data_IF_702473890633
#
_entry.id   IF_702473890633
#
_cell.length_a   1.000
_cell.length_b   1.000
_cell.length_c   1.000
_cell.angle_alpha   90.00
_cell.angle_beta   90.00
_cell.angle_gamma   90.00
#
_symmetry.space_group_name_H-M   'P 1'
#
loop_
_entity.id
_entity.type
_entity.pdbx_description
1 polymer ?
#
# COMPACT_ATOMS: atom_id res chain seq x y z
N UNK A 1 8.29 13.66 -26.86
CA UNK A 1 8.91 12.72 -25.98
C UNK A 1 8.00 11.97 -25.41
N UNK A 2 7.81 10.95 -25.96
CA UNK A 2 7.06 9.76 -25.49
C UNK A 2 7.51 9.21 -24.53
N UNK A 3 6.51 9.06 -23.52
CA UNK A 3 7.41 7.90 -22.22
C UNK A 3 7.32 6.78 -22.42
N UNK A 4 8.40 6.81 -22.46
CA UNK A 4 9.30 5.43 -22.73
C UNK A 4 9.04 4.72 -21.52
N UNK A 5 7.69 3.89 -21.30
CA UNK A 5 7.52 2.93 -20.23
C UNK A 5 8.71 1.85 -20.59
N UNK A 6 9.41 1.83 -19.15
CA UNK A 6 10.62 0.75 -19.11
C UNK A 6 10.28 -0.53 -18.35
N UNK A 7 10.69 -1.68 -19.22
CA UNK A 7 10.36 -3.50 -19.00
C UNK A 7 9.96 -3.34 -17.33
N UNK A 8 10.07 -2.33 -16.35
CA UNK A 8 10.39 -2.20 -15.38
C UNK A 8 8.33 -1.90 -14.70
N UNK A 9 7.96 -1.03 -15.25
CA UNK A 9 6.53 -0.67 -15.14
C UNK A 9 5.55 -1.74 -15.31
N UNK A 10 5.70 -2.31 -16.46
CA UNK A 10 4.81 -3.94 -16.67
C UNK A 10 4.99 -5.12 -15.59
N UNK A 11 6.09 -4.87 -14.65
CA UNK A 11 6.02 -5.93 -13.65
C UNK A 11 6.15 -5.16 -12.35
N UNK A 12 5.90 -3.97 -12.22
CA UNK A 12 5.60 -3.57 -10.89
C UNK A 12 4.59 -4.02 -9.71
N UNK A 13 3.43 -3.86 -10.14
CA UNK A 13 1.98 -4.65 -9.27
C UNK A 13 2.78 -5.91 -9.34
N UNK A 14 3.53 -6.77 -9.68
CA UNK A 14 3.35 -8.07 -9.50
C UNK A 14 5.21 -7.96 -8.68
N UNK A 15 6.23 -6.84 -8.95
CA UNK A 15 6.65 -7.22 -7.57
C UNK A 15 6.52 -6.76 -6.56
N UNK A 16 5.79 -5.80 -6.26
CA UNK A 16 4.78 -5.35 -5.13
C UNK A 16 3.95 -6.36 -4.57
N UNK A 17 3.61 -7.45 -5.15
CA UNK A 17 2.81 -8.97 -4.39
C UNK A 17 3.87 -9.15 -4.11
N UNK A 18 5.01 -10.15 -4.80
CA UNK A 18 5.46 -10.92 -4.03
C UNK A 18 6.44 -10.40 -2.99
N UNK A 19 7.21 -9.01 -2.99
CA UNK A 19 7.63 -8.30 -2.08
C UNK A 19 6.66 -8.24 -0.35
N UNK A 20 5.18 -8.07 -0.79
CA UNK A 20 4.26 -8.04 0.67
C UNK A 20 3.97 -9.58 0.70
N UNK A 21 4.32 -10.61 0.14
CA UNK A 21 4.13 -12.16 0.68
C UNK A 21 5.83 -12.28 1.54
N UNK A 22 7.06 -11.73 1.12
CA UNK A 22 8.34 -11.82 1.52
C UNK A 22 8.08 -11.21 3.15
N UNK A 23 7.59 -10.08 3.20
CA UNK A 23 7.28 -9.21 3.90
C UNK A 23 6.51 -9.65 5.23
N UNK A 24 5.32 -10.31 5.18
CA UNK A 24 4.65 -11.21 5.92
C UNK A 24 5.29 -12.32 6.30
N UNK A 25 6.10 -13.22 5.10
CA UNK A 25 6.73 -14.38 6.33
C UNK A 25 7.76 -13.75 7.23
N UNK A 26 8.81 -12.99 7.19
CA UNK A 26 9.94 -12.45 7.52
C UNK A 26 9.20 -11.52 8.77
N UNK A 27 7.69 -11.19 9.13
CA UNK A 27 6.96 -10.76 10.39
C UNK A 27 6.38 -12.04 10.94
N UNK A 28 6.04 -13.18 10.31
CA UNK A 28 5.92 -14.47 10.79
C UNK A 28 7.03 -14.96 11.50
N UNK A 29 8.19 -15.26 10.44
CA UNK A 29 8.88 -15.96 11.29
C UNK A 29 9.68 -15.07 12.80
N UNK A 30 9.25 -14.09 13.43
CA UNK A 30 9.57 -13.28 14.59
C UNK A 30 8.36 -13.24 15.29
N UNK A 31 7.36 -14.28 15.17
CA UNK A 31 6.35 -14.49 16.01
C UNK A 31 5.17 -13.20 16.03
N UNK A 32 4.93 -12.13 15.03
CA UNK A 32 4.16 -11.20 14.67
C UNK A 32 2.97 -11.87 14.39
N UNK A 33 2.10 -11.43 15.13
CA UNK A 33 0.75 -12.32 14.77
C UNK A 33 -0.89 -11.50 13.98
N UNK A 34 -0.22 -10.27 14.09
CA UNK A 34 -1.42 -9.10 14.17
C UNK A 34 -0.55 -7.69 13.26
N UNK A 35 -0.60 -7.03 12.05
CA UNK A 35 -0.27 -6.11 11.38
C UNK A 35 -0.81 -4.70 11.24
N UNK A 36 -0.90 -3.32 11.12
CA UNK A 36 -1.66 -2.81 10.63
C UNK A 36 -0.60 -2.22 9.46
N UNK A 37 -1.19 -2.21 8.14
CA UNK A 37 -0.96 -1.65 6.86
C UNK A 37 -1.15 -0.22 6.90
N UNK A 38 -0.25 0.65 6.65
CA UNK A 38 -0.22 2.05 6.52
C UNK A 38 -0.27 3.17 5.38
N UNK A 39 -0.26 2.12 4.17
CA UNK A 39 -0.53 2.48 2.78
C UNK A 39 0.17 1.13 1.51
N UNK A 40 -0.39 1.24 0.65
CA UNK A 40 -0.25 0.10 -0.19
C UNK A 40 -0.23 0.64 -1.48
N UNK A 41 0.22 0.58 -2.16
CA UNK A 41 0.11 0.42 -4.23
C UNK A 41 -0.39 -0.51 -4.14
N UNK A 42 -1.65 -0.80 -5.71
CA UNK A 42 -2.40 -1.56 -5.73
C UNK A 42 -3.37 -2.39 -5.68
N UNK A 43 -3.91 -1.77 -4.21
CA UNK A 43 -4.41 -2.22 -3.16
C UNK A 43 -3.28 -3.94 -2.35
N UNK A 44 -1.70 -4.00 -2.78
CA UNK A 44 -1.46 -5.35 -2.78
C UNK A 44 -1.66 -5.90 -1.30
N UNK A 45 -1.79 -4.64 0.15
CA UNK A 45 -1.88 -5.43 0.90
C UNK A 45 -3.24 -5.56 1.21
N UNK A 46 -4.51 -5.09 0.86
CA UNK A 46 -5.69 -5.78 0.86
C UNK A 46 -5.83 -7.14 0.36
N UNK A 47 -5.18 -7.59 -1.25
CA UNK A 47 -5.04 -8.58 -1.44
C UNK A 47 -4.24 -9.50 -0.82
N UNK A 48 -3.42 -9.22 0.22
CA UNK A 48 -2.62 -10.31 0.88
C UNK A 48 -3.22 -10.40 2.36
N UNK A 49 -4.26 -9.94 2.72
CA UNK A 49 -5.14 -9.93 3.68
C UNK A 49 -6.17 -10.88 3.56
N UNK A 50 -6.63 -11.06 2.21
CA UNK A 50 -7.75 -11.81 1.85
C UNK A 50 -6.87 -13.29 1.56
N UNK A 51 -5.79 -12.90 1.05
CA UNK A 51 -5.00 -14.25 0.33
C UNK A 51 -4.36 -14.73 1.89
N UNK A 52 -4.53 -14.28 3.62
CA UNK A 52 -3.99 -15.30 4.52
C UNK A 52 -5.18 -15.16 5.22
N UNK A 53 -6.52 -14.55 4.94
CA UNK A 53 -7.85 -15.03 5.56
C UNK A 53 -8.32 -16.10 5.29
N UNK A 54 -8.04 -16.51 3.42
CA UNK A 54 -8.77 -17.35 2.55
C UNK A 54 -7.67 -19.00 3.29
N UNK A 55 -6.26 -18.55 3.59
CA UNK A 55 -5.40 -19.75 4.07
C UNK A 55 -4.79 -19.86 2.35
N UNK A 56 -4.61 -19.54 1.90
CA UNK A 56 -4.21 -19.55 0.49
C UNK A 56 -2.45 -18.98 0.75
N UNK A 57 -2.49 -17.96 1.68
CA UNK A 57 -0.68 -18.12 2.30
C UNK A 57 -0.55 -17.35 3.71
N UNK A 58 0.65 -18.10 4.23
CA UNK A 58 0.55 -18.57 6.00
C UNK A 58 0.95 -16.95 5.95
N UNK A 59 0.28 -15.90 7.11
CA UNK A 59 0.88 -14.76 7.95
C UNK A 59 -0.07 -14.19 8.91
N UNK A 60 0.18 -13.01 9.59
CA UNK A 60 -0.15 -12.89 10.48
C UNK A 60 -1.51 -11.89 10.14
N UNK A 61 -2.22 -11.67 10.54
CA UNK A 61 -3.79 -10.72 10.44
C UNK A 61 -3.28 -9.86 9.79
N UNK A 62 -3.95 -9.48 9.15
CA UNK A 62 -3.77 -7.96 8.46
C UNK A 62 -4.67 -6.84 8.20
N UNK A 63 -4.84 -5.46 8.88
CA UNK A 63 -5.40 -4.84 9.09
C UNK A 63 -4.89 -3.72 7.88
N UNK A 64 -5.67 -3.78 7.08
CA UNK A 64 -4.88 -2.95 5.68
C UNK A 64 -5.75 -1.64 5.64
N UNK A 65 -4.47 -0.74 5.06
CA UNK A 65 -5.05 0.82 4.74
C UNK A 65 -5.09 0.82 2.99
N UNK A 66 -4.95 0.49 2.39
CA UNK A 66 -4.97 0.16 0.84
C UNK A 66 -4.21 1.53 0.47
N UNK A 67 -4.44 2.26 -0.86
CA UNK A 67 -3.59 3.53 -1.41
C UNK A 67 -3.60 4.92 -0.12
N UNK A 68 -2.66 5.24 -0.20
CA UNK A 68 -2.87 6.63 0.89
C UNK A 68 -3.12 7.30 0.15
N UNK A 69 -4.31 8.36 0.48
CA UNK A 69 -4.87 9.99 0.44
C UNK A 69 -3.81 10.42 0.44
N UNK A 70 -3.22 11.71 -0.21
CA UNK A 70 -2.54 12.98 0.08
C UNK A 70 -3.06 14.01 -0.92
N UNK A 71 -2.74 15.11 -0.66
CA UNK A 71 -2.91 16.63 -0.91
C UNK A 71 -2.13 16.68 -2.46
N UNK A 72 -2.35 17.32 -3.47
CA UNK A 72 -1.52 17.53 -4.59
C UNK A 72 0.00 17.97 -4.71
N UNK A 73 0.23 16.95 -5.38
CA UNK A 73 2.10 16.92 -4.85
C UNK A 73 2.88 16.44 -3.18
N UNK A 74 1.91 15.79 -2.59
CA UNK A 74 1.83 15.43 -1.28
C UNK A 74 3.30 13.87 -1.27
N UNK A 75 3.22 13.66 0.40
CA UNK A 75 4.28 12.94 -0.02
C UNK A 75 3.96 11.63 -0.56
N UNK A 76 3.23 11.08 -0.50
CA UNK A 76 2.18 9.63 -1.12
C UNK A 76 1.67 10.23 -2.22
N UNK A 77 2.11 10.87 -3.10
CA UNK A 77 1.13 11.27 -4.30
C UNK A 77 1.58 10.40 -5.83
N UNK A 78 2.83 10.01 -6.15
CA UNK A 78 3.35 9.10 -6.89
C UNK A 78 2.84 7.30 -6.25
N UNK A 79 2.84 7.64 -5.03
CA UNK A 79 2.40 5.73 -4.54
C UNK A 79 0.70 5.61 -4.06
N UNK A 80 -0.17 6.84 -4.20
CA UNK A 80 -1.54 6.52 -3.71
C UNK A 80 -2.74 7.70 -4.43
N UNK A 81 -3.94 7.76 -3.82
CA UNK A 81 -4.64 8.87 -4.29
C UNK A 81 -4.33 10.35 -4.19
N UNK A 82 -4.83 11.32 -5.09
CA UNK A 82 -4.75 12.42 -4.72
C UNK A 82 -6.11 12.85 -4.49
N UNK A 83 -6.37 13.65 -3.57
CA UNK A 83 -7.59 14.41 -3.36
C UNK A 83 -7.36 15.94 -3.17
N UNK A 84 -8.08 17.10 -3.94
CA UNK A 84 -7.69 18.26 -4.02
C UNK A 84 -8.51 18.81 -3.73
N UNK A 85 -9.83 18.49 -3.02
CA UNK A 85 -11.14 19.17 -2.73
C UNK A 85 -11.20 18.63 -1.02
N UNK A 86 -10.45 18.99 -0.28
CA UNK A 86 -10.92 19.07 1.26
C UNK A 86 -11.08 20.25 1.53
N UNK A 87 -12.11 21.21 1.37
CA UNK A 87 -12.31 22.73 1.68
C UNK A 87 -11.99 22.69 3.32
N UNK A 88 -10.76 22.50 3.97
CA UNK A 88 -10.00 22.84 5.76
C UNK A 88 -10.20 24.31 5.48
N UNK A 89 -11.59 25.16 5.89
CA UNK A 89 -10.97 26.72 6.24
C UNK A 89 -9.75 26.78 7.30
N UNK A 90 -8.52 27.24 7.04
CA UNK A 90 -7.65 27.17 7.76
C UNK A 90 -7.88 27.45 9.99
N UNK A 91 -7.49 26.88 9.75
CA UNK A 91 -7.68 27.12 11.53
C UNK A 91 -6.70 28.44 11.55
N UNK A 92 -7.22 29.61 11.87
CA UNK A 92 -6.40 30.63 12.16
C UNK A 92 -5.65 30.61 13.05
N UNK A 93 -4.59 30.94 12.46
CA UNK A 93 -3.48 30.98 13.88
C UNK A 93 -3.87 32.42 14.06
N UNK A 94 -4.21 32.19 15.83
CA UNK A 94 -4.26 33.69 16.34
C UNK A 94 -3.11 33.90 17.31
#
# INVERSE_FOLDING_TARGET
>A
MLPQTTSDERHDQARVAFSSVASARQLASVCVTTVQSLGSRYFADVALREAIASGLIAGPRIVAAGPQLTTSAGHAWSTGGEVEWLFIPAVGAR
#
